data_IF_832454068418
#
_entry.id   IF_832454068418
#
_cell.length_a   1.000
_cell.length_b   1.000
_cell.length_c   1.000
_cell.angle_alpha   90.00
_cell.angle_beta   90.00
_cell.angle_gamma   90.00
#
_symmetry.space_group_name_H-M   'P 1'
#
loop_
_entity.id
_entity.type
_entity.pdbx_description
1 polymer ?
#
# COMPACT_ATOMS: atom_id res chain seq x y z
N UNK A 1 -15.71 23.33 12.22
CA UNK A 1 -14.69 22.68 12.21
C UNK A 1 -14.04 21.72 13.40
N UNK A 2 -14.61 20.28 13.46
CA UNK A 2 -14.16 19.81 15.18
C UNK A 2 -13.08 18.86 15.14
N UNK A 3 -12.01 19.91 15.96
CA UNK A 3 -10.56 19.20 16.53
C UNK A 3 -10.51 17.98 16.62
N UNK A 4 -11.30 17.05 17.24
CA UNK A 4 -11.26 15.67 17.77
C UNK A 4 -11.55 14.57 16.61
N UNK A 5 -11.66 15.32 15.12
CA UNK A 5 -11.78 14.01 14.25
C UNK A 5 -10.59 13.58 13.65
N UNK A 6 -9.73 12.58 13.56
CA UNK A 6 -8.56 12.36 13.05
C UNK A 6 -8.63 12.33 11.53
N UNK A 7 -7.62 13.33 11.08
CA UNK A 7 -7.05 13.28 9.36
C UNK A 7 -6.60 12.00 9.10
N UNK A 8 -8.03 11.74 8.20
CA UNK A 8 -7.04 10.37 7.34
C UNK A 8 -6.71 10.62 6.19
N UNK A 9 -5.53 10.53 5.45
CA UNK A 9 -4.84 10.32 4.32
C UNK A 9 -4.54 8.64 4.10
N UNK A 10 -4.35 8.13 2.62
CA UNK A 10 -3.70 7.54 1.75
C UNK A 10 -2.46 7.59 1.97
N UNK A 11 -1.87 6.18 2.00
CA UNK A 11 -0.73 5.68 2.29
C UNK A 11 -0.35 6.03 0.96
N UNK A 12 1.32 6.07 0.88
CA UNK A 12 1.94 5.79 -0.39
C UNK A 12 1.49 4.49 -1.17
N UNK A 13 0.90 4.30 -2.89
CA UNK A 13 0.56 3.32 -3.21
C UNK A 13 -0.91 2.76 -3.26
N UNK A 14 -1.61 3.77 -2.53
CA UNK A 14 -2.73 3.72 -2.25
C UNK A 14 -3.93 4.96 -2.76
N UNK A 15 -5.38 4.53 -2.71
CA UNK A 15 -6.16 5.96 -2.99
C UNK A 15 -7.37 5.61 -2.50
N UNK A 16 -8.14 7.13 -2.01
CA UNK A 16 -9.15 6.17 -1.76
C UNK A 16 -10.31 5.40 -2.22
N UNK A 17 -10.55 4.64 -1.56
CA UNK A 17 -12.02 3.73 -2.18
C UNK A 17 -13.14 4.85 -2.50
N UNK A 18 -13.29 5.84 -1.78
CA UNK A 18 -14.16 7.22 -1.98
C UNK A 18 -13.58 8.66 -2.13
N UNK A 19 -12.92 9.41 -2.61
CA UNK A 19 -12.88 10.70 -2.70
C UNK A 19 -13.32 11.09 -1.64
N UNK A 20 -14.96 11.50 -0.89
CA UNK A 20 -15.83 11.95 -0.83
C UNK A 20 -16.06 11.07 0.50
N UNK A 21 -15.55 10.18 0.92
CA UNK A 21 -15.66 8.94 1.78
C UNK A 21 -14.33 8.81 2.45
N UNK A 22 -13.85 9.77 3.33
CA UNK A 22 -12.10 9.59 3.32
C UNK A 22 -12.06 8.21 4.69
N UNK A 23 -12.98 7.96 5.37
CA UNK A 23 -13.30 6.99 6.38
C UNK A 23 -13.53 5.27 5.49
N UNK A 24 -13.99 5.52 4.40
CA UNK A 24 -14.16 4.16 3.74
C UNK A 24 -12.64 3.24 3.14
N UNK A 25 -11.29 3.86 3.71
CA UNK A 25 -9.96 3.71 3.91
C UNK A 25 -9.83 3.67 2.01
N UNK A 26 -8.34 3.06 1.66
CA UNK A 26 -7.87 2.96 0.74
C UNK A 26 -7.73 2.21 0.15
N UNK A 27 -7.89 1.80 -1.41
CA UNK A 27 -7.37 0.42 -2.26
C UNK A 27 -6.12 0.79 -2.62
N UNK A 28 -5.34 -0.37 -3.12
CA UNK A 28 -3.99 -0.49 -3.70
C UNK A 28 -4.20 0.50 -5.14
N UNK A 29 -3.33 0.77 -6.07
CA UNK A 29 -3.33 1.82 -7.06
C UNK A 29 -3.03 0.79 -8.29
N UNK A 30 -2.94 -0.57 -7.91
CA UNK A 30 -2.10 -1.51 -8.52
C UNK A 30 -2.94 -3.09 -8.18
N UNK A 31 -2.77 -3.67 -9.10
CA UNK A 31 -3.54 -5.04 -9.24
C UNK A 31 -2.36 -6.39 -8.54
N UNK A 32 -2.92 -7.42 -8.28
CA UNK A 32 -1.81 -8.40 -7.87
C UNK A 32 -1.06 -9.00 -8.80
N UNK A 33 -1.37 -8.73 -10.03
CA UNK A 33 -0.79 -9.28 -11.03
C UNK A 33 -0.30 -8.26 -11.66
N UNK A 34 0.11 -7.35 -11.79
CA UNK A 34 0.77 -6.04 -12.05
C UNK A 34 2.12 -5.96 -10.56
N UNK A 35 1.85 -6.65 -9.88
CA UNK A 35 2.97 -6.82 -8.59
C UNK A 35 3.77 -8.02 -9.35
N UNK A 36 3.05 -8.81 -9.87
CA UNK A 36 3.86 -9.89 -10.01
C UNK A 36 4.66 -9.40 -11.53
N UNK A 37 4.22 -8.97 -12.16
CA UNK A 37 4.93 -8.35 -13.77
C UNK A 37 6.35 -7.18 -12.66
N UNK A 38 5.69 -6.47 -11.90
CA UNK A 38 6.71 -5.58 -11.45
C UNK A 38 7.69 -6.18 -10.40
N UNK A 39 7.55 -7.76 -9.69
CA UNK A 39 8.83 -8.47 -9.49
C UNK A 39 9.77 -8.46 -10.36
N UNK A 40 9.59 -9.07 -11.53
CA UNK A 40 10.67 -9.57 -12.80
C UNK A 40 11.22 -8.53 -13.30
N UNK A 41 10.34 -6.97 -13.06
CA UNK A 41 10.83 -5.78 -13.66
C UNK A 41 11.59 -4.67 -12.65
N UNK A 42 11.33 -5.19 -11.83
CA UNK A 42 11.92 -4.32 -10.64
C UNK A 42 11.56 -2.78 -10.38
N UNK A 43 10.35 -2.50 -11.00
CA UNK A 43 9.62 -1.54 -11.10
C UNK A 43 8.90 -0.96 -9.70
N UNK A 44 9.68 -0.99 -8.73
CA UNK A 44 9.25 -0.44 -7.41
C UNK A 44 9.85 0.21 -6.93
N UNK A 45 8.74 1.40 -5.96
CA UNK A 45 9.60 2.68 -5.53
C UNK A 45 9.22 2.31 -4.01
N UNK A 46 9.93 2.77 -3.03
CA UNK A 46 10.07 2.95 -1.50
C UNK A 46 10.08 4.19 -1.21
N UNK A 47 8.77 4.92 -0.44
CA UNK A 47 8.83 6.04 0.24
C UNK A 47 9.05 5.21 1.77
N UNK A 48 10.11 6.64 2.41
CA UNK A 48 10.06 6.69 4.00
C UNK A 48 8.95 7.09 4.41
N UNK A 49 8.49 6.90 5.94
CA UNK A 49 7.62 7.05 6.55
C UNK A 49 8.17 7.02 8.26
N UNK A 50 8.17 8.05 8.88
CA UNK A 50 8.72 8.47 9.74
C UNK A 50 7.51 8.38 10.69
N UNK A 51 7.72 8.24 12.39
CA UNK A 51 7.05 8.25 13.35
C UNK A 51 5.40 7.17 12.59
N UNK A 52 5.63 6.19 12.12
CA UNK A 52 4.43 5.39 12.06
C UNK A 52 4.28 4.42 12.76
N UNK A 53 3.20 4.14 13.61
CA UNK A 53 3.15 3.30 14.36
C UNK A 53 1.65 2.20 13.52
N UNK A 54 1.22 1.12 14.22
CA UNK A 54 0.32 -0.16 13.55
C UNK A 54 0.22 -0.69 14.68
N UNK A 55 -0.83 -0.54 14.79
CA UNK A 55 -2.02 -1.43 15.99
C UNK A 55 -2.54 -3.22 15.37
N UNK A 56 -1.57 -3.47 13.88
CA UNK A 56 -1.84 -5.30 13.73
C UNK A 56 -0.85 -5.60 13.97
N UNK A 57 -1.22 -6.80 13.62
CA UNK A 57 0.21 -8.16 13.88
C UNK A 57 0.99 -8.17 13.02
N UNK A 58 2.64 -7.91 12.62
CA UNK A 58 3.03 -8.16 11.43
C UNK A 58 2.82 -9.73 11.39
N UNK A 59 2.43 -9.89 9.90
CA UNK A 59 2.33 -10.99 9.13
C UNK A 59 3.49 -11.76 9.10
N UNK A 60 4.30 -11.29 9.45
CA UNK A 60 6.01 -11.36 9.22
C UNK A 60 7.05 -11.50 10.08
N UNK A 61 7.40 -11.74 11.50
CA UNK A 61 8.59 -10.79 11.75
C UNK A 61 10.33 -11.91 12.00
N UNK A 62 11.28 -10.92 12.05
CA UNK A 62 12.90 -11.68 11.49
C UNK A 62 13.55 -10.55 12.15
N UNK A 63 14.92 -10.83 12.14
CA UNK A 63 15.75 -10.46 13.01
C UNK A 63 17.15 -9.88 11.72
N UNK A 64 17.46 -9.09 11.02
CA UNK A 64 17.58 -8.99 9.66
C UNK A 64 18.47 -7.59 9.48
N UNK A 65 19.04 -6.87 8.60
CA UNK A 65 18.92 -5.68 8.14
C UNK A 65 18.03 -4.95 7.90
N UNK A 66 18.38 -3.49 7.71
CA UNK A 66 16.93 -2.78 7.81
C UNK A 66 16.96 -2.63 6.25
N UNK A 67 18.37 -2.94 5.28
CA UNK A 67 18.57 -3.22 4.33
C UNK A 67 17.39 -4.61 3.48
N UNK A 68 17.96 -5.14 4.07
CA UNK A 68 17.40 -6.70 3.58
C UNK A 68 15.87 -6.91 4.02
N UNK A 69 15.35 -6.01 5.14
CA UNK A 69 14.42 -5.84 5.39
C UNK A 69 13.04 -5.36 4.27
N UNK A 70 14.06 -4.67 3.78
CA UNK A 70 13.73 -3.31 3.02
C UNK A 70 13.16 -4.47 1.52
N UNK A 71 14.45 -5.05 1.14
CA UNK A 71 14.26 -5.49 -0.31
C UNK A 71 13.51 -6.98 0.16
N UNK A 72 13.14 -7.76 1.02
CA UNK A 72 12.43 -8.38 1.49
C UNK A 72 10.71 -8.33 1.46
N UNK A 73 10.47 -6.86 1.24
CA UNK A 73 9.46 -6.46 1.65
C UNK A 73 9.30 -5.59 -0.07
N UNK A 74 9.85 -5.07 -1.10
CA UNK A 74 10.03 -5.19 -2.17
C UNK A 74 9.67 -6.42 -2.98
N UNK A 75 10.18 -7.50 -2.88
CA UNK A 75 10.19 -8.68 -3.56
C UNK A 75 8.88 -9.72 -2.53
N UNK A 76 8.14 -9.21 -2.10
CA UNK A 76 6.75 -10.28 -1.27
C UNK A 76 5.26 -9.56 -2.20
N UNK A 77 4.65 -9.56 -2.84
CA UNK A 77 3.67 -9.25 -3.24
C UNK A 77 2.49 -8.73 -2.39
N UNK A 78 2.64 -9.59 -1.27
CA UNK A 78 1.80 -9.39 0.10
C UNK A 78 2.31 -8.30 0.70
N UNK A 79 3.45 -7.91 0.64
CA UNK A 79 3.82 -7.41 1.45
C UNK A 79 3.52 -5.39 1.40
N UNK A 80 2.57 -4.73 2.08
CA UNK A 80 1.98 -3.55 2.12
C UNK A 80 3.39 -2.74 2.27
N UNK A 81 4.43 -2.97 3.64
CA UNK A 81 5.43 -2.48 3.86
C UNK A 81 6.10 -3.48 4.87
N UNK A 82 6.79 -2.02 5.51
CA UNK A 82 7.57 -2.95 6.37
C UNK A 82 8.26 -1.83 7.76
N UNK A 83 8.17 -2.23 9.22
CA UNK A 83 8.70 -1.44 9.65
C UNK A 83 9.96 -2.13 10.42
N UNK A 84 11.00 -1.33 10.57
CA UNK A 84 12.41 -2.02 10.74
C UNK A 84 12.95 -0.84 12.54
N UNK A 85 12.66 -1.80 13.36
CA UNK A 85 12.94 -1.69 14.97
C UNK A 85 13.92 -2.53 15.57
N UNK A 86 14.77 -1.68 16.34
CA UNK A 86 15.94 -2.31 17.02
C UNK A 86 16.25 -4.00 16.16
N UNK A 87 16.83 -3.71 15.26
CA UNK A 87 17.28 -4.69 14.58
C UNK A 87 15.99 -6.19 14.14
N UNK A 88 14.73 -5.79 14.39
CA UNK A 88 13.84 -6.60 13.84
C UNK A 88 12.85 -5.97 12.45
N UNK A 89 12.96 -6.71 11.69
CA UNK A 89 11.73 -6.69 10.33
C UNK A 89 10.68 -7.07 11.03
N UNK A 90 9.65 -6.05 10.50
CA UNK A 90 7.87 -5.81 10.41
C UNK A 90 7.56 -6.23 9.64
N UNK A 91 7.11 -7.28 8.54
CA UNK A 91 5.83 -6.82 7.81
C UNK A 91 4.61 -6.47 7.71
N UNK A 92 4.27 -6.12 7.14
CA UNK A 92 2.38 -6.24 7.00
C UNK A 92 2.02 -5.99 6.16
N UNK A 93 0.47 -6.62 5.81
CA UNK A 93 0.52 -7.03 4.27
C UNK A 93 -0.97 -6.16 3.80
N UNK A 94 -1.21 -6.23 3.11
CA UNK A 94 -2.93 -5.43 2.84
C UNK A 94 -3.94 -6.50 3.09
N UNK A 95 -4.98 -5.93 3.87
CA UNK A 95 -5.01 -4.53 3.70
C UNK A 95 -4.73 -3.87 5.24
N UNK A 96 -4.17 -2.85 5.09
CA UNK A 96 -3.22 -1.84 5.96
C UNK A 96 -4.40 -1.69 7.19
N UNK A 97 -4.59 -1.94 8.49
CA UNK A 97 -4.91 -1.46 9.23
C UNK A 97 -4.42 -0.55 10.46
N UNK A 98 -5.02 0.39 10.93
CA UNK A 98 -4.95 0.93 12.13
C UNK A 98 -3.47 1.75 11.85
N UNK A 99 -2.61 1.63 10.73
CA UNK A 99 -1.70 2.65 10.64
C UNK A 99 -2.49 4.24 11.04
N UNK A 100 -1.17 4.58 11.74
CA UNK A 100 -1.10 6.08 12.76
C UNK A 100 -0.06 6.62 12.70
N UNK A 101 0.23 8.24 12.42
CA UNK A 101 1.64 8.57 12.45
C UNK A 101 1.12 9.11 14.07
N UNK A 102 2.15 8.67 15.12
CA UNK A 102 2.79 8.61 16.63
C UNK A 102 3.74 9.50 16.72
N UNK A 103 3.45 11.01 17.34
CA UNK A 103 4.46 12.16 17.20
C UNK A 103 5.55 11.09 18.92
N UNK A 104 6.80 11.08 18.42
CA UNK A 104 8.08 10.32 19.54
C UNK A 104 8.29 8.94 19.31
N UNK A 105 7.70 8.54 18.39
CA UNK A 105 8.31 7.00 18.00
C UNK A 105 9.20 7.39 16.29
N UNK A 106 10.44 6.03 17.27
CA UNK A 106 11.75 6.55 16.29
C UNK A 106 11.15 5.63 15.04
N UNK A 107 10.21 5.08 15.18
CA UNK A 107 9.92 3.47 13.77
C UNK A 107 10.39 4.22 12.31
N UNK A 108 11.01 3.50 11.89
CA UNK A 108 11.11 3.73 10.44
C UNK A 108 10.15 2.81 9.65
N UNK A 109 9.24 3.42 8.60
CA UNK A 109 8.25 2.99 7.71
C UNK A 109 8.60 2.60 6.73
N UNK A 110 8.75 1.44 5.70
CA UNK A 110 8.82 1.56 3.91
C UNK A 110 7.03 0.89 3.83
N UNK A 111 6.73 2.38 3.07
CA UNK A 111 5.73 1.59 2.02
C UNK A 111 6.13 1.32 0.31
N UNK A 112 5.50 0.00 0.00
CA UNK A 112 6.18 -0.21 -1.31
C UNK A 112 4.74 0.59 -2.16
N UNK A 113 5.22 1.06 -3.21
CA UNK A 113 4.63 1.64 -4.24
C UNK A 113 5.06 1.19 -5.96
N UNK A 114 4.26 1.06 -7.10
CA UNK A 114 4.76 0.93 -7.70
C UNK A 114 4.97 1.96 -8.88
N UNK A 115 5.93 2.78 -9.08
CA UNK A 115 5.92 4.17 -9.89
C UNK A 115 5.94 3.81 -10.88
N UNK A 116 5.00 4.02 -12.03
CA UNK A 116 4.64 3.89 -13.59
C UNK A 116 5.64 5.30 -13.88
N UNK A 117 6.33 5.71 -14.44
CA UNK A 117 6.81 6.72 -15.33
C UNK A 117 5.57 7.38 -16.07
N UNK A 118 5.97 8.71 -15.75
CA UNK A 118 4.62 9.24 -16.11
C UNK A 118 4.03 9.13 -17.95
N UNK A 119 5.03 8.46 -18.73
CA UNK A 119 4.77 7.90 -19.63
C UNK A 119 3.82 6.33 -20.05
N UNK A 120 4.24 6.11 -18.71
CA UNK A 120 2.91 4.87 -19.13
C UNK A 120 1.67 5.03 -17.81
N UNK A 121 1.63 6.15 -17.26
CA UNK A 121 0.72 6.28 -16.65
C UNK A 121 -0.89 7.19 -17.37
N UNK A 122 -0.71 6.87 -18.73
CA UNK A 122 -1.84 6.94 -19.23
C UNK A 122 -2.40 5.26 -19.83
N UNK A 123 -1.37 4.34 -20.26
CA UNK A 123 -1.99 3.04 -20.74
C UNK A 123 -2.25 1.66 -19.75
N UNK A 124 -1.72 2.19 -18.47
CA UNK A 124 -1.62 1.00 -17.00
C UNK A 124 -3.20 1.74 -16.35
N UNK A 125 -3.83 2.68 -15.97
CA UNK A 125 -4.33 3.61 -15.51
C UNK A 125 -5.78 2.48 -15.73
N UNK A 126 -5.70 1.46 -14.89
CA UNK A 126 -7.29 0.66 -14.14
C UNK A 126 -8.26 2.12 -14.14
N UNK A 127 -8.76 2.62 -14.94
CA UNK A 127 -9.84 3.15 -14.53
C UNK A 127 -10.46 3.18 -13.37
N UNK A 128 -10.34 3.96 -12.37
CA UNK A 128 -11.03 4.60 -11.24
C UNK A 128 -12.44 4.85 -11.37
N UNK A 129 -13.14 3.76 -11.99
CA UNK A 129 -14.93 4.21 -12.29
C UNK A 129 -15.46 3.18 -12.13
N UNK A 130 -16.30 3.82 -10.77
CA UNK A 130 -18.01 2.37 -10.70
C UNK A 130 -18.49 2.12 -12.31
N UNK A 131 -17.97 2.17 -13.10
CA UNK A 131 -18.81 2.44 -14.54
C UNK A 131 -17.94 0.52 -15.11
N UNK A 132 -16.84 -0.02 -14.18
CA UNK A 132 -16.80 -1.26 -14.74
C UNK A 132 -17.44 -2.13 -14.27
N UNK A 133 -18.82 -2.37 -13.19
CA UNK A 133 -19.51 -3.00 -12.79
C UNK A 133 -20.63 -3.36 -14.03
N UNK A 134 -21.20 -2.40 -14.97
CA UNK A 134 -22.21 -1.78 -15.51
C UNK A 134 -22.07 -3.36 -16.71
N UNK A 135 -20.95 -3.94 -17.16
CA UNK A 135 -20.31 -4.55 -18.74
C UNK A 135 -20.14 -6.07 -18.23
N UNK A 136 -20.47 -6.43 -16.90
CA UNK A 136 -20.23 -7.79 -16.68
C UNK A 136 -21.31 -9.01 -16.02
N UNK A 137 -22.35 -9.06 -17.16
CA UNK A 137 -23.31 -10.19 -16.71
C UNK A 137 -24.58 -9.87 -17.36
N UNK A 138 -25.28 -11.03 -17.56
CA UNK A 138 -24.40 -11.77 -19.09
C UNK A 138 -25.54 -11.53 -20.71
N UNK A 139 -24.80 -11.68 -21.75
CA UNK A 139 -26.50 -12.15 -22.73
C UNK A 139 -25.46 -14.19 -23.02
N UNK A 140 -26.40 -14.19 -21.88
CA UNK A 140 -26.69 -16.01 -22.70
C UNK A 140 -27.93 -16.05 -23.19
N UNK A 141 -27.24 -16.31 -25.04
CA UNK A 141 -28.47 -17.40 -25.64
C UNK A 141 -30.03 -16.92 -25.98
N UNK A 142 -29.92 -16.24 -26.46
CA UNK A 142 -31.11 -17.08 -27.98
C UNK A 142 -31.13 -15.95 -29.24
#
# INVERSE_FOLDING_TARGET
>A
MNDNQPYCSSLPGTVFVNPNQRYNGCKRNYTEELCKVAEETSSYSITDMEKMTWDDFPYFKNSMSEEDCTKSCLQDCNCAGALYESGDCKKVKFPVKYAKRLEGDSSKVFFKFLFFSSLSQELLRPECGWEAEILAWPMSSL
#
